data_IF_813382322669
#
_entry.id   IF_813382322669
#
_cell.length_a   1.000
_cell.length_b   1.000
_cell.length_c   1.000
_cell.angle_alpha   90.00
_cell.angle_beta   90.00
_cell.angle_gamma   90.00
#
_symmetry.space_group_name_H-M   'P 1'
#
loop_
_entity.id
_entity.type
_entity.pdbx_description
1 polymer ?
#
# COMPACT_ATOMS: atom_id res chain seq x y z
N UNK A 1 32.84 8.51 -44.89
CA UNK A 1 32.07 9.14 -43.51
C UNK A 1 31.25 7.77 -42.66
N UNK A 2 30.42 7.34 -42.84
CA UNK A 2 29.71 6.21 -41.98
C UNK A 2 30.80 5.28 -40.51
N UNK A 3 31.71 5.15 -41.94
CA UNK A 3 32.87 3.92 -40.76
C UNK A 3 33.62 5.07 -39.93
N UNK A 4 33.57 6.65 -40.43
CA UNK A 4 34.16 7.40 -38.63
C UNK A 4 33.41 7.85 -37.87
N UNK A 5 32.16 7.50 -38.34
CA UNK A 5 30.99 7.76 -37.12
C UNK A 5 30.74 6.96 -36.68
N UNK A 6 30.65 5.54 -36.76
CA UNK A 6 30.56 4.36 -36.46
C UNK A 6 31.58 4.07 -35.01
N UNK A 7 33.18 4.37 -35.33
CA UNK A 7 33.93 4.60 -35.04
C UNK A 7 34.14 5.36 -33.44
N UNK A 8 33.37 6.65 -33.95
CA UNK A 8 33.05 7.28 -32.69
C UNK A 8 32.25 7.05 -31.77
N UNK A 9 31.17 6.44 -32.43
CA UNK A 9 29.80 5.57 -31.17
C UNK A 9 30.18 4.57 -30.33
N UNK A 10 31.30 3.80 -30.93
CA UNK A 10 31.85 2.59 -30.57
C UNK A 10 32.88 2.99 -29.03
N UNK A 11 33.49 3.97 -29.49
CA UNK A 11 34.68 4.48 -28.52
C UNK A 11 33.71 5.14 -27.07
N UNK A 12 32.79 5.90 -27.60
CA UNK A 12 32.04 6.70 -26.47
C UNK A 12 30.76 5.63 -25.63
N UNK A 13 30.79 4.29 -26.31
CA UNK A 13 29.96 3.30 -25.78
C UNK A 13 30.63 2.45 -24.27
N UNK A 14 32.03 2.46 -24.26
CA UNK A 14 32.59 1.58 -23.71
C UNK A 14 33.14 2.98 -22.26
N UNK A 15 33.09 3.84 -22.44
CA UNK A 15 33.62 4.91 -21.31
C UNK A 15 32.91 4.69 -19.78
N UNK A 16 31.59 4.05 -19.94
CA UNK A 16 31.29 3.64 -18.43
C UNK A 16 30.22 2.60 -18.98
N UNK A 17 30.46 1.49 -18.41
CA UNK A 17 29.69 0.39 -18.79
C UNK A 17 28.09 0.75 -18.30
N UNK A 18 26.97 0.26 -19.44
CA UNK A 18 25.73 0.55 -18.89
C UNK A 18 25.18 -0.17 -17.98
N UNK A 19 25.28 -1.10 -18.11
CA UNK A 19 25.24 -2.19 -16.45
C UNK A 19 25.81 -2.26 -15.55
N UNK A 20 27.00 -1.11 -15.43
CA UNK A 20 27.08 -0.74 -14.34
C UNK A 20 26.40 0.39 -13.41
N UNK A 21 25.78 1.52 -14.41
CA UNK A 21 24.52 2.33 -14.02
C UNK A 21 23.51 1.99 -13.48
N UNK A 22 23.15 0.56 -14.63
CA UNK A 22 21.38 0.26 -14.31
C UNK A 22 21.45 -0.61 -13.34
N UNK A 23 22.68 -1.25 -12.60
CA UNK A 23 22.93 -2.11 -11.35
C UNK A 23 22.44 -0.96 -10.17
N UNK A 24 23.67 0.37 -10.20
CA UNK A 24 22.99 1.06 -9.31
C UNK A 24 22.11 1.57 -8.92
N UNK A 25 21.55 2.07 -10.27
CA UNK A 25 20.07 2.37 -10.16
C UNK A 25 18.78 1.36 -9.96
N UNK A 26 18.98 -0.18 -9.62
CA UNK A 26 18.37 -0.76 -9.53
C UNK A 26 18.09 -1.29 -8.33
N UNK A 27 19.40 -0.35 -7.02
CA UNK A 27 19.38 -1.10 -5.48
C UNK A 27 18.60 0.13 -4.66
N UNK A 28 17.76 0.78 -5.46
CA UNK A 28 17.40 2.13 -4.52
C UNK A 28 16.40 1.79 -3.42
N UNK A 29 15.90 0.99 -3.39
CA UNK A 29 14.95 0.27 -2.49
C UNK A 29 14.88 -1.19 -2.56
N UNK A 30 15.28 -2.17 -1.58
CA UNK A 30 14.59 -3.29 -2.12
C UNK A 30 13.01 -3.45 -1.95
N UNK A 31 12.83 -4.36 -3.10
CA UNK A 31 11.29 -4.49 -3.13
C UNK A 31 10.84 -4.95 -1.42
N UNK A 32 11.50 -5.83 -0.98
CA UNK A 32 11.33 -6.49 0.27
C UNK A 32 11.43 -5.45 1.22
N UNK A 33 11.98 -4.40 1.33
CA UNK A 33 11.88 -3.32 2.88
C UNK A 33 10.39 -2.63 2.17
N UNK A 34 9.65 -2.65 1.02
CA UNK A 34 8.36 -1.98 0.70
C UNK A 34 7.44 -3.11 1.81
N UNK A 35 7.53 -4.32 1.05
CA UNK A 35 7.16 -5.55 1.75
C UNK A 35 7.08 -5.58 2.95
N UNK A 36 8.26 -5.78 4.00
CA UNK A 36 8.41 -5.45 5.29
C UNK A 36 7.63 -4.32 5.95
N UNK A 37 7.43 -3.23 5.57
CA UNK A 37 6.94 -2.25 5.85
C UNK A 37 5.67 -2.16 5.91
N UNK A 38 4.72 -3.11 4.88
CA UNK A 38 3.46 -3.38 5.10
C UNK A 38 2.67 -4.18 5.89
N UNK A 39 1.97 -3.25 6.86
CA UNK A 39 1.36 -3.20 7.87
C UNK A 39 0.62 -4.76 7.68
N UNK A 40 0.89 -5.89 8.33
CA UNK A 40 0.15 -7.12 8.37
C UNK A 40 -1.06 -6.87 9.20
N UNK A 41 -2.23 -7.68 8.87
CA UNK A 41 -3.42 -7.61 9.69
C UNK A 41 -2.62 -8.58 11.34
N UNK A 42 -1.85 -9.51 10.77
CA UNK A 42 -1.63 -10.21 11.59
C UNK A 42 -1.28 -9.92 13.32
N UNK A 43 -0.13 -9.25 12.99
CA UNK A 43 0.42 -8.36 14.46
C UNK A 43 -0.25 -7.59 15.20
N UNK A 44 -1.54 -7.01 14.74
CA UNK A 44 -2.42 -6.28 14.67
C UNK A 44 -3.82 -7.38 15.60
N UNK A 45 -4.42 -8.44 14.66
CA UNK A 45 -5.08 -9.13 15.34
C UNK A 45 -4.80 -9.91 16.43
N UNK A 46 -3.17 -10.28 16.74
CA UNK A 46 -2.91 -10.87 17.75
C UNK A 46 -2.69 -9.43 19.45
N UNK A 47 -2.20 -8.51 18.74
CA UNK A 47 -2.40 -7.47 20.31
C UNK A 47 -3.65 -7.28 20.27
N UNK A 48 -5.28 -6.87 19.42
CA UNK A 48 -6.32 -7.06 19.47
C UNK A 48 -7.00 -7.89 20.24
N UNK A 49 -6.79 -9.23 19.83
CA UNK A 49 -6.96 -10.36 20.85
C UNK A 49 -6.47 -10.62 22.08
N UNK A 50 -5.22 -10.12 22.42
CA UNK A 50 -4.68 -9.98 23.54
C UNK A 50 -5.82 -8.49 24.65
N UNK A 51 -5.36 -7.40 23.64
CA UNK A 51 -6.28 -6.46 24.70
C UNK A 51 -7.63 -6.48 25.00
N UNK A 52 -8.27 -6.97 23.87
CA UNK A 52 -9.89 -7.22 24.72
C UNK A 52 -9.95 -8.85 25.34
N UNK A 53 -10.66 -8.50 26.62
CA UNK A 53 -10.52 -9.49 27.72
C UNK A 53 -11.91 -9.72 27.33
N UNK A 54 -12.89 -10.44 27.03
CA UNK A 54 -14.11 -11.08 27.41
C UNK A 54 -15.06 -11.81 26.64
N UNK A 55 -15.69 -12.67 27.47
CA UNK A 55 -16.44 -13.60 26.25
C UNK A 55 -17.90 -13.01 25.92
N UNK A 56 -17.95 -12.28 26.22
CA UNK A 56 -19.23 -11.20 26.24
C UNK A 56 -19.44 -10.57 24.56
N UNK A 57 -20.81 -10.80 24.70
CA UNK A 57 -21.54 -10.46 23.40
C UNK A 57 -20.59 -9.18 22.73
N UNK A 58 -20.25 -8.16 23.63
CA UNK A 58 -19.61 -6.66 23.29
C UNK A 58 -18.61 -7.14 23.11
N UNK A 59 -17.43 -7.77 24.19
CA UNK A 59 -16.31 -8.16 23.68
C UNK A 59 -16.21 -8.46 22.24
N UNK A 60 -17.21 -9.70 21.93
CA UNK A 60 -16.96 -10.64 20.20
C UNK A 60 -16.85 -9.12 19.18
N UNK A 61 -18.17 -8.36 19.64
CA UNK A 61 -18.51 -7.01 18.72
C UNK A 61 -17.28 -6.00 18.56
N UNK A 62 -17.02 -5.79 19.48
CA UNK A 62 -15.45 -4.72 19.07
C UNK A 62 -14.19 -5.39 18.94
N UNK A 63 -14.09 -6.79 19.12
CA UNK A 63 -12.93 -7.26 18.20
C UNK A 63 -13.18 -7.25 16.58
N UNK A 64 -14.43 -7.78 16.20
CA UNK A 64 -14.70 -7.56 14.74
C UNK A 64 -14.44 -6.40 14.52
N UNK A 65 -15.36 -4.90 15.46
CA UNK A 65 -15.19 -4.01 14.88
C UNK A 65 -14.12 -3.57 14.63
N UNK A 66 -13.19 -3.62 15.64
CA UNK A 66 -11.27 -3.29 15.75
C UNK A 66 -10.55 -3.89 14.27
N UNK A 67 -11.15 -5.51 14.22
CA UNK A 67 -10.72 -5.92 13.20
C UNK A 67 -10.78 -5.34 11.49
N UNK A 68 -12.58 -5.18 11.50
CA UNK A 68 -12.72 -3.67 10.24
C UNK A 68 -12.29 -2.84 9.89
N UNK A 69 -11.78 -2.47 11.32
CA UNK A 69 -11.25 -0.69 10.95
C UNK A 69 -9.29 -1.33 10.49
N UNK A 70 -8.86 -1.76 11.03
CA UNK A 70 -7.46 -2.88 10.35
C UNK A 70 -7.67 -3.30 9.38
N UNK A 71 -8.14 -3.85 8.75
CA UNK A 71 -8.89 -4.12 7.10
C UNK A 71 -8.84 -2.90 6.07
N UNK A 72 -9.81 -2.16 6.64
CA UNK A 72 -10.11 -0.58 5.93
C UNK A 72 -8.75 -0.08 6.08
N UNK A 73 -8.05 0.14 6.94
CA UNK A 73 -6.61 0.85 7.00
C UNK A 73 -6.06 0.48 5.87
N UNK A 74 -6.19 -0.91 6.19
CA UNK A 74 -4.96 -1.68 5.05
C UNK A 74 -4.89 -1.53 3.34
N UNK A 75 -6.32 -1.33 3.43
CA UNK A 75 -7.04 -0.99 1.87
C UNK A 75 -6.94 0.25 1.46
N UNK A 76 -7.03 1.54 2.62
CA UNK A 76 -6.50 2.49 2.01
C UNK A 76 -5.27 2.84 1.76
N UNK A 77 -4.24 2.44 2.57
CA UNK A 77 -2.76 2.20 2.08
C UNK A 77 -2.63 1.31 1.13
N UNK A 78 -3.04 0.49 1.00
CA UNK A 78 -3.26 -0.77 -0.50
C UNK A 78 -3.36 0.68 -1.30
N UNK A 79 -4.72 1.06 -1.86
CA UNK A 79 -5.22 2.07 -2.91
C UNK A 79 -4.37 3.20 -2.79
N UNK A 80 -3.42 3.86 -2.04
CA UNK A 80 -2.31 4.83 -2.06
C UNK A 80 -1.11 4.18 -2.60
N UNK A 81 -0.23 3.70 -2.88
CA UNK A 81 0.76 2.63 -3.13
C UNK A 81 0.66 1.72 -4.50
N UNK A 82 -0.98 0.92 -4.20
CA UNK A 82 -1.36 0.12 -5.94
C UNK A 82 -2.01 0.60 -6.30
N UNK A 83 -1.57 1.00 -7.69
CA UNK A 83 -2.43 1.36 -9.01
C UNK A 83 -3.07 0.23 -9.05
N UNK A 84 -3.16 -1.01 -8.85
CA UNK A 84 -4.46 -2.44 -9.00
C UNK A 84 -5.14 -2.30 -8.58
N UNK A 85 -5.13 -1.48 -6.69
CA UNK A 85 -5.82 -1.28 -5.68
C UNK A 85 -6.90 -0.58 -5.98
N UNK A 86 -5.66 0.86 -6.43
CA UNK A 86 -6.50 2.25 -6.90
C UNK A 86 -7.77 1.78 -8.13
N UNK A 87 -7.34 1.12 -9.15
CA UNK A 87 -8.29 0.83 -10.09
C UNK A 87 -9.60 -0.26 -9.71
N UNK A 88 -9.18 -1.05 -8.74
CA UNK A 88 -10.67 -2.02 -8.51
C UNK A 88 -11.24 -1.16 -7.09
N UNK A 89 -10.80 0.05 -6.95
CA UNK A 89 -11.86 1.00 -5.95
C UNK A 89 -11.39 2.22 -5.92
N UNK A 90 -12.06 2.93 -7.35
CA UNK A 90 -11.45 4.39 -7.66
C UNK A 90 -12.08 5.37 -6.67
N UNK A 91 -13.23 5.65 -6.21
CA UNK A 91 -13.76 6.14 -5.25
C UNK A 91 -14.39 5.68 -4.23
N UNK A 92 -14.33 6.56 -2.97
CA UNK A 92 -14.86 5.68 -1.55
C UNK A 92 -16.11 5.16 -1.72
N UNK A 93 -16.64 5.86 -2.33
CA UNK A 93 -18.33 4.63 -2.65
C UNK A 93 -17.99 3.47 -2.94
N UNK A 94 -17.09 3.07 -3.61
CA UNK A 94 -16.91 1.81 -4.07
C UNK A 94 -16.15 0.99 -2.76
N UNK A 95 -15.87 1.55 -2.05
CA UNK A 95 -15.08 1.00 -0.46
C UNK A 95 -15.39 0.45 0.66
N UNK A 96 -17.36 1.59 0.31
CA UNK A 96 -18.59 1.46 1.15
C UNK A 96 -19.37 0.36 0.64
N UNK A 97 -19.19 0.02 -0.56
CA UNK A 97 -20.57 -0.41 -0.97
C UNK A 97 -19.94 -2.09 -1.23
N UNK A 98 -18.30 -2.50 -1.37
CA UNK A 98 -17.80 -3.46 -1.11
C UNK A 98 -17.94 -4.40 0.18
N UNK A 99 -18.74 -3.77 1.14
CA UNK A 99 -19.02 -4.23 2.33
C UNK A 99 -18.09 -4.10 3.74
N UNK A 100 -16.54 -3.15 3.13
CA UNK A 100 -15.75 -2.86 4.39
C UNK A 100 -16.17 -2.38 5.00
N UNK A 101 -16.54 -0.56 4.91
CA UNK A 101 -17.16 -0.30 6.02
C UNK A 101 -18.88 -0.15 5.60
N UNK A 102 -19.44 -1.06 6.51
CA UNK A 102 -20.89 -1.32 6.56
C UNK A 102 -21.38 -0.71 8.41
N UNK A 103 -20.65 0.01 8.43
CA UNK A 103 -21.32 0.90 9.63
C UNK A 103 -21.33 2.63 8.98
N UNK A 104 -22.73 3.29 9.68
CA UNK A 104 -22.61 4.62 9.17
C UNK A 104 -21.54 5.64 10.18
N UNK A 105 -21.62 5.04 11.11
CA UNK A 105 -20.24 5.44 11.80
C UNK A 105 -18.56 5.79 11.05
N UNK A 106 -18.18 4.68 10.44
CA UNK A 106 -17.34 5.07 9.15
C UNK A 106 -17.32 5.78 8.48
N UNK A 107 -18.49 5.59 7.67
CA UNK A 107 -18.84 6.44 6.52
C UNK A 107 -19.22 7.69 6.66
N UNK A 108 -19.66 8.32 8.00
CA UNK A 108 -18.88 9.68 8.52
C UNK A 108 -17.50 9.94 8.74
N UNK A 109 -16.77 9.27 9.46
CA UNK A 109 -15.20 9.85 9.86
C UNK A 109 -14.63 9.50 8.84
N UNK A 110 -15.03 8.74 7.58
CA UNK A 110 -13.89 8.47 5.96
C UNK A 110 -14.55 10.13 6.06
N UNK A 111 -15.75 10.73 5.75
CA UNK A 111 -16.64 11.81 4.91
C UNK A 111 -15.68 12.66 5.91
N UNK A 112 -15.64 12.93 6.98
CA UNK A 112 -14.79 14.23 7.63
C UNK A 112 -13.36 13.64 7.22
N UNK A 113 -12.66 12.97 7.19
CA UNK A 113 -11.04 12.36 7.15
C UNK A 113 -11.14 13.41 5.61
N UNK A 114 -11.94 13.19 4.24
CA UNK A 114 -11.91 13.18 2.82
C UNK A 114 -12.28 14.85 2.85
N UNK A 115 -12.81 15.43 3.97
CA UNK A 115 -13.01 16.83 3.65
C UNK A 115 -12.29 17.60 4.16
N UNK A 116 -11.52 17.05 5.67
CA UNK A 116 -10.51 17.76 5.94
C UNK A 116 -9.10 17.78 5.30
N UNK A 117 -9.00 17.22 3.90
CA UNK A 117 -7.83 17.02 3.19
C UNK A 117 -7.97 17.63 1.80
N UNK A 118 -9.05 18.23 2.08
CA UNK A 118 -9.65 18.74 0.38
C UNK A 118 -9.45 20.82 1.02
#
# INVERSE_FOLDING_TARGET
>A
YFEKLSIYCDRYAEQIPVTFCLVSIGHTEPMWNQFVNLPWPDRLMFLISSSVYGSDQQGRLLRRTLMRYVNLTSLLIFRSVSTAVYKRFPTMDHVVEAGSVADIRTSQILLKITYSYS
#
